data_IF_018025304843
#
_entry.id   IF_018025304843
#
_cell.length_a   1.000
_cell.length_b   1.000
_cell.length_c   1.000
_cell.angle_alpha   90.00
_cell.angle_beta   90.00
_cell.angle_gamma   90.00
#
_symmetry.space_group_name_H-M   'P 1'
#
loop_
_entity.id
_entity.type
_entity.pdbx_description
1 polymer ?
#
# COMPACT_ATOMS: atom_id res chain seq x y z
N UNK A 1 -11.42 13.00 -3.97
CA UNK A 1 -11.98 12.64 -2.67
C UNK A 1 -10.86 12.62 -2.15
N UNK A 2 -11.15 13.55 -0.71
CA UNK A 2 -9.81 13.70 0.14
C UNK A 2 -9.73 12.17 0.70
N UNK A 3 -8.38 11.94 0.78
CA UNK A 3 -7.95 10.29 1.63
C UNK A 3 -8.66 10.18 2.54
N UNK A 4 -9.34 10.82 3.62
CA UNK A 4 -9.76 10.80 5.07
C UNK A 4 -11.39 10.49 4.25
N UNK A 5 -11.88 10.98 3.67
CA UNK A 5 -12.91 10.37 3.15
C UNK A 5 -13.41 8.91 3.10
N UNK A 6 -11.84 8.87 2.09
CA UNK A 6 -12.32 7.05 1.58
C UNK A 6 -11.76 6.48 2.75
N UNK A 7 -10.90 6.85 3.83
CA UNK A 7 -11.23 5.95 5.22
C UNK A 7 -11.72 5.86 5.58
N UNK A 8 -12.66 7.07 6.00
CA UNK A 8 -14.18 7.31 6.81
C UNK A 8 -15.06 5.92 6.07
N UNK A 9 -15.59 5.97 4.89
CA UNK A 9 -16.01 4.90 4.32
C UNK A 9 -15.62 3.71 4.83
N UNK A 10 -14.55 3.26 4.60
CA UNK A 10 -14.25 1.71 4.64
C UNK A 10 -14.49 1.74 5.90
N UNK A 11 -14.49 2.34 7.11
CA UNK A 11 -15.02 2.02 8.51
C UNK A 11 -16.27 1.65 8.51
N UNK A 12 -16.60 0.64 9.44
CA UNK A 12 -18.29 -0.19 9.96
C UNK A 12 -19.23 1.12 10.58
N UNK A 13 -19.76 1.54 10.15
CA UNK A 13 -20.79 2.36 10.64
C UNK A 13 -21.65 1.34 11.79
N UNK A 14 -21.64 2.61 13.00
CA UNK A 14 -22.15 1.96 14.69
C UNK A 14 -23.98 2.25 14.26
N UNK A 15 -24.32 1.90 15.90
CA UNK A 15 -25.58 2.11 15.60
C UNK A 15 -25.53 3.46 16.60
N UNK A 16 -24.59 4.27 16.91
CA UNK A 16 -24.51 5.55 17.58
C UNK A 16 -24.31 6.23 16.19
N UNK A 17 -24.73 7.53 16.12
CA UNK A 17 -24.73 8.51 14.83
C UNK A 17 -23.61 8.85 14.82
N UNK A 18 -22.99 8.75 13.54
CA UNK A 18 -21.38 9.30 13.40
C UNK A 18 -20.00 9.05 14.16
N UNK A 19 -20.46 7.75 14.64
CA UNK A 19 -19.39 6.97 15.30
C UNK A 19 -19.30 5.59 14.44
N UNK A 20 -18.09 5.36 13.71
CA UNK A 20 -17.63 4.15 12.71
C UNK A 20 -16.52 3.28 14.03
N UNK A 21 -16.83 2.20 13.54
CA UNK A 21 -15.98 1.17 14.07
C UNK A 21 -14.80 0.37 12.66
N UNK A 22 -13.65 -0.04 13.82
CA UNK A 22 -12.73 -0.54 12.98
C UNK A 22 -11.76 -1.60 13.81
N UNK A 23 -11.55 -2.86 13.15
CA UNK A 23 -10.84 -3.97 13.31
C UNK A 23 -9.72 -3.25 13.39
N UNK A 24 -8.73 -4.16 14.03
CA UNK A 24 -7.41 -4.09 14.05
C UNK A 24 -6.45 -4.54 12.88
N UNK A 25 -7.30 -5.45 12.08
CA UNK A 25 -7.17 -5.94 10.57
C UNK A 25 -7.18 -4.34 9.86
N UNK A 26 -8.53 -4.02 10.08
CA UNK A 26 -8.72 -3.49 8.92
C UNK A 26 -7.42 -1.48 9.05
N UNK A 27 -7.07 -1.73 10.71
CA UNK A 27 -6.35 -0.20 10.96
C UNK A 27 -5.03 -1.12 10.15
N UNK A 28 -4.17 -2.22 10.01
CA UNK A 28 -3.29 -2.76 10.10
C UNK A 28 -3.23 -2.27 8.41
N UNK A 29 -4.46 -2.79 7.76
CA UNK A 29 -4.85 -3.03 6.07
C UNK A 29 -4.41 -1.16 5.29
N UNK A 30 -5.35 -0.70 6.87
CA UNK A 30 -4.93 1.07 6.16
C UNK A 30 -3.57 1.65 6.03
N UNK A 31 -2.67 1.02 6.65
CA UNK A 31 -1.15 0.99 6.53
C UNK A 31 -0.69 0.67 5.17
N UNK A 32 -1.18 -1.00 5.80
CA UNK A 32 -0.94 -1.33 4.23
C UNK A 32 -0.53 -1.17 2.63
N UNK A 33 -2.18 -0.50 2.95
CA UNK A 33 -2.36 -0.07 1.52
C UNK A 33 -1.70 1.68 1.48
N UNK A 34 -0.76 2.21 1.95
CA UNK A 34 -0.54 3.01 2.07
C UNK A 34 -0.53 4.12 2.47
N UNK A 35 -2.39 4.73 2.88
CA UNK A 35 -2.36 5.34 3.04
C UNK A 35 -2.06 6.05 4.56
N UNK A 36 -1.18 5.44 5.06
CA UNK A 36 -0.22 6.53 6.38
C UNK A 36 0.94 6.89 5.48
N UNK A 37 1.33 7.47 6.24
CA UNK A 37 3.34 8.17 5.02
C UNK A 37 4.26 7.03 6.15
N UNK A 38 3.87 5.51 5.48
CA UNK A 38 5.00 4.82 6.06
C UNK A 38 6.69 5.05 5.64
N UNK A 39 7.13 6.63 4.94
CA UNK A 39 8.27 6.88 5.12
C UNK A 39 8.79 7.80 6.72
N UNK A 40 7.84 7.92 7.03
CA UNK A 40 7.58 8.96 8.68
C UNK A 40 7.11 8.23 9.58
N UNK A 41 6.08 6.94 9.39
CA UNK A 41 5.90 6.23 10.76
C UNK A 41 5.68 4.91 10.31
N UNK A 42 6.65 4.27 11.30
CA UNK A 42 5.62 2.58 11.50
C UNK A 42 4.74 2.32 11.64
N UNK A 43 4.21 1.28 11.25
CA UNK A 43 2.81 0.17 11.66
C UNK A 43 2.70 0.49 13.13
N UNK A 44 3.90 0.25 13.79
CA UNK A 44 3.49 0.41 15.24
C UNK A 44 3.61 1.95 16.11
N UNK A 45 4.06 2.91 15.02
CA UNK A 45 3.76 4.29 15.77
C UNK A 45 2.15 4.39 15.48
N UNK A 46 1.68 3.97 14.13
CA UNK A 46 0.17 3.93 13.77
C UNK A 46 -0.65 3.87 14.72
N UNK A 47 -0.46 2.16 15.13
CA UNK A 47 -1.19 1.33 16.31
C UNK A 47 -1.24 2.08 17.26
N UNK A 48 0.16 2.49 17.82
CA UNK A 48 -0.02 3.02 18.68
C UNK A 48 -0.88 4.35 19.03
N UNK A 49 -0.49 5.40 17.75
CA UNK A 49 -1.84 6.22 17.65
C UNK A 49 -3.75 6.17 17.82
N UNK A 50 -3.77 5.04 17.18
CA UNK A 50 -5.19 4.25 17.26
C UNK A 50 -5.27 4.22 18.22
N UNK A 51 -4.84 3.76 19.42
CA UNK A 51 -5.02 3.00 20.28
C UNK A 51 -5.38 3.72 21.40
N UNK A 52 -5.82 4.99 21.06
CA UNK A 52 -6.32 6.17 22.24
C UNK A 52 -8.05 5.78 21.90
N UNK A 53 -8.58 5.55 20.90
CA UNK A 53 -9.57 5.16 20.39
C UNK A 53 -9.83 3.92 20.51
N UNK A 54 -9.11 2.93 21.00
CA UNK A 54 -9.85 1.27 21.09
C UNK A 54 -10.41 0.97 22.63
N UNK A 55 -11.47 0.02 22.03
CA UNK A 55 -12.48 -0.24 22.64
C UNK A 55 -12.65 -1.36 22.61
N UNK A 56 -11.82 -1.84 23.78
CA UNK A 56 -11.52 -3.65 24.10
C UNK A 56 -10.45 -3.79 23.29
N UNK A 57 -10.50 -5.42 23.20
CA UNK A 57 -9.31 -6.14 22.64
C UNK A 57 -9.94 -5.83 20.99
N UNK A 58 -8.69 -4.96 20.33
CA UNK A 58 -8.88 -4.95 18.97
C UNK A 58 -9.74 -4.33 18.03
N UNK A 59 -10.51 -3.80 18.78
CA UNK A 59 -11.84 -2.62 18.53
C UNK A 59 -11.43 -1.51 18.18
N UNK A 60 -11.34 -0.56 17.79
CA UNK A 60 -11.68 0.99 17.65
C UNK A 60 -12.99 1.62 17.57
N UNK A 61 -13.55 2.56 18.13
CA UNK A 61 -13.88 3.93 17.86
C UNK A 61 -13.70 4.92 17.29
N UNK A 62 -14.20 5.55 16.19
CA UNK A 62 -13.74 6.69 16.14
C UNK A 62 -15.44 7.92 15.65
N UNK A 63 -15.06 8.99 16.15
CA UNK A 63 -15.95 9.85 15.21
C UNK A 63 -15.12 10.83 14.10
N UNK A 64 -15.69 11.07 13.34
CA UNK A 64 -15.39 12.14 12.45
C UNK A 64 -13.82 13.01 12.45
N UNK A 65 -14.22 13.82 13.90
CA UNK A 65 -13.13 14.66 14.09
C UNK A 65 -11.76 13.64 15.00
N UNK A 66 -11.79 12.15 15.39
CA UNK A 66 -11.05 11.58 15.65
C UNK A 66 -9.98 11.21 14.86
N UNK A 67 -10.42 10.80 13.56
CA UNK A 67 -9.67 11.05 12.27
C UNK A 67 -9.14 11.84 11.84
N UNK A 68 -9.77 13.08 11.85
CA UNK A 68 -8.85 14.59 11.40
C UNK A 68 -8.01 14.96 12.24
N UNK A 69 -7.96 14.19 13.79
CA UNK A 69 -6.89 14.58 14.49
C UNK A 69 -5.57 13.50 13.90
N UNK A 70 -6.15 12.30 13.85
CA UNK A 70 -4.75 11.77 12.83
C UNK A 70 -4.08 12.15 11.54
N UNK A 71 -5.03 12.93 11.20
CA UNK A 71 -4.76 14.09 9.82
C UNK A 71 -3.01 13.62 9.50
N UNK A 72 -2.44 14.06 10.62
CA UNK A 72 -0.56 14.09 10.46
C UNK A 72 -0.09 12.91 10.14
N UNK A 73 -0.43 11.67 10.08
CA UNK A 73 -0.25 10.28 9.88
C UNK A 73 -0.05 9.85 8.54
N UNK A 74 -1.74 10.40 7.79
CA UNK A 74 -1.76 10.31 6.81
C UNK A 74 -0.90 10.54 5.31
N UNK A 75 -0.67 9.88 4.48
CA UNK A 75 0.32 10.51 3.40
C UNK A 75 -0.46 11.75 2.64
N UNK A 76 0.29 12.58 3.10
CA UNK A 76 0.09 14.73 2.63
C UNK A 76 1.44 14.64 1.13
N UNK A 77 1.60 14.11 1.14
CA UNK A 77 2.96 14.51 -0.10
C UNK A 77 1.78 14.72 -1.70
N UNK A 78 1.58 15.52 -2.61
CA UNK A 78 1.70 15.55 -4.01
C UNK A 78 1.94 13.69 -4.11
N UNK A 79 0.68 13.21 -4.54
CA UNK A 79 1.04 11.82 -5.29
C UNK A 79 1.84 12.22 -6.39
N UNK A 80 3.43 11.86 -6.22
CA UNK A 80 4.04 11.99 -7.19
C UNK A 80 3.91 11.22 -7.94
N UNK A 81 4.09 12.00 -9.68
CA UNK A 81 3.94 11.19 -10.53
C UNK A 81 4.38 9.98 -10.68
N UNK A 82 3.39 8.89 -11.25
CA UNK A 82 3.32 7.61 -10.83
C UNK A 82 4.94 6.71 -10.82
N UNK A 83 4.76 5.69 -10.56
CA UNK A 83 5.83 4.87 -10.84
C UNK A 83 6.10 4.51 -12.26
N UNK A 84 7.03 4.92 -13.25
CA UNK A 84 7.39 4.16 -14.83
C UNK A 84 8.31 3.61 -14.57
N UNK A 85 8.00 2.09 -14.80
CA UNK A 85 8.86 1.00 -14.97
C UNK A 85 10.18 1.62 -16.32
N UNK A 86 9.36 2.03 -17.10
CA UNK A 86 10.55 2.62 -18.28
C UNK A 86 11.70 3.03 -17.71
N UNK A 87 11.74 3.58 -16.43
CA UNK A 87 12.81 4.61 -15.99
C UNK A 87 13.91 3.89 -15.46
N UNK A 88 13.48 2.39 -15.49
CA UNK A 88 14.67 1.86 -14.34
C UNK A 88 15.54 1.05 -15.47
N UNK A 89 17.14 0.93 -15.20
CA UNK A 89 18.18 0.96 -15.77
C UNK A 89 17.94 -0.90 -16.74
N UNK A 90 18.05 -1.10 -17.77
CA UNK A 90 18.11 -2.64 -18.02
C UNK A 90 19.11 -3.02 -17.61
N UNK A 91 18.97 -4.42 -17.86
CA UNK A 91 20.62 -5.56 -17.38
C UNK A 91 20.14 -6.57 -16.56
N UNK A 92 21.00 -6.94 -16.21
CA UNK A 92 20.68 -8.62 -15.30
C UNK A 92 20.41 -8.23 -13.50
N UNK A 93 19.66 -8.88 -13.26
CA UNK A 93 19.62 -8.24 -11.41
C UNK A 93 19.55 -9.46 -10.96
N UNK A 94 20.03 -9.68 -9.39
CA UNK A 94 19.71 -10.47 -8.81
C UNK A 94 17.98 -10.80 -8.39
N UNK A 95 17.89 -12.15 -8.27
CA UNK A 95 16.28 -12.21 -7.85
C UNK A 95 15.86 -11.82 -6.55
N UNK A 96 16.66 -11.56 -5.57
CA UNK A 96 16.32 -10.49 -4.38
C UNK A 96 15.81 -9.78 -4.75
N UNK A 97 16.30 -8.98 -5.48
CA UNK A 97 15.64 -7.48 -6.43
C UNK A 97 14.48 -7.46 -6.39
N UNK A 98 13.53 -8.27 -6.67
CA UNK A 98 12.12 -7.98 -7.19
C UNK A 98 11.64 -7.76 -5.41
N UNK A 99 12.30 -8.90 -4.45
CA UNK A 99 11.68 -8.28 -3.05
C UNK A 99 12.07 -6.80 -2.63
N UNK A 100 13.04 -6.07 -3.49
CA UNK A 100 13.75 -4.78 -3.00
C UNK A 100 13.18 -3.88 -3.78
N UNK A 101 12.39 -4.17 -5.11
CA UNK A 101 12.07 -3.26 -5.44
C UNK A 101 10.56 -2.73 -4.55
N UNK A 102 9.63 -4.14 -4.63
CA UNK A 102 8.07 -4.02 -4.13
C UNK A 102 8.17 -3.43 -2.52
N UNK A 103 9.58 -3.64 -1.70
CA UNK A 103 9.66 -2.58 -0.55
C UNK A 103 9.90 -1.29 -0.82
N UNK A 104 10.50 -1.00 -1.66
CA UNK A 104 11.35 0.57 -1.59
C UNK A 104 10.42 1.24 -3.03
N UNK A 105 9.43 0.52 -3.26
CA UNK A 105 8.84 1.40 -4.71
C UNK A 105 6.94 0.45 -4.79
N UNK A 106 7.41 -0.50 -5.04
CA UNK A 106 5.80 -0.91 -5.57
C UNK A 106 4.82 -1.04 -4.39
N UNK A 107 5.06 -1.12 -2.75
CA UNK A 107 3.92 -0.99 -1.82
C UNK A 107 3.40 0.32 -1.86
N UNK A 108 3.87 1.27 -2.60
CA UNK A 108 3.56 2.81 -2.38
C UNK A 108 2.73 2.86 -3.63
N UNK A 109 2.09 1.93 -4.68
CA UNK A 109 2.22 2.44 -6.35
C UNK A 109 1.22 1.42 -6.39
N UNK A 110 1.00 0.01 -5.96
CA UNK A 110 -0.27 -1.39 -5.84
C UNK A 110 -1.20 -1.57 -4.82
N UNK A 111 -1.86 -1.96 -4.70
CA UNK A 111 -3.01 -2.71 -3.68
C UNK A 111 -2.41 -3.75 -3.37
N UNK A 112 -1.28 -4.98 -3.69
CA UNK A 112 -0.77 -6.23 -3.70
C UNK A 112 -0.05 -5.93 -2.33
N UNK A 113 -0.23 -7.36 -1.64
CA UNK A 113 0.67 -6.99 -0.22
C UNK A 113 1.99 -8.00 -0.65
N UNK A 114 2.80 -8.14 0.02
CA UNK A 114 4.07 -8.55 -0.31
C UNK A 114 3.96 -10.20 -0.90
N UNK A 115 3.38 -10.84 -0.13
CA UNK A 115 2.94 -12.23 -0.48
C UNK A 115 1.99 -12.61 -1.75
N UNK A 116 1.33 -11.48 -2.34
CA UNK A 116 0.59 -11.23 -3.16
C UNK A 116 1.68 -11.32 -4.21
N UNK A 117 2.40 -10.00 -4.46
CA UNK A 117 3.48 -9.78 -5.14
C UNK A 117 4.49 -10.93 -5.47
N UNK A 118 4.66 -11.61 -4.55
CA UNK A 118 5.86 -12.99 -4.80
C UNK A 118 5.25 -13.93 -5.44
N UNK A 119 3.79 -14.00 -5.53
CA UNK A 119 3.08 -15.07 -6.23
C UNK A 119 3.21 -15.03 -7.58
N UNK A 120 3.11 -13.21 -7.81
CA UNK A 120 2.79 -12.81 -9.88
C UNK A 120 4.13 -12.83 -9.73
N UNK A 121 5.29 -12.62 -9.10
CA UNK A 121 6.64 -12.86 -9.27
C UNK A 121 7.08 -14.26 -9.87
N UNK A 122 6.45 -15.47 -9.06
CA UNK A 122 6.96 -16.73 -9.22
C UNK A 122 5.99 -17.46 -10.62
N UNK A 123 4.61 -16.60 -10.62
CA UNK A 123 4.33 -17.05 -11.38
C UNK A 123 4.14 -16.81 -12.84
N UNK A 124 4.20 -15.28 -12.88
CA UNK A 124 4.40 -14.20 -13.90
C UNK A 124 5.96 -14.06 -14.33
N UNK A 125 6.96 -13.58 -13.86
CA UNK A 125 8.03 -13.34 -13.80
C UNK A 125 9.22 -14.03 -14.03
N UNK A 126 9.47 -15.08 -13.10
CA UNK A 126 10.24 -15.83 -13.36
C UNK A 126 10.28 -16.94 -14.39
N UNK A 127 9.06 -17.36 -14.54
CA UNK A 127 9.39 -17.96 -15.92
C UNK A 127 9.50 -17.59 -17.49
N UNK A 128 9.58 -16.59 -17.21
CA UNK A 128 9.89 -15.74 -18.55
C UNK A 128 11.31 -14.78 -18.49
N UNK A 129 11.80 -14.43 -17.24
CA UNK A 129 13.01 -13.47 -17.39
C UNK A 129 13.96 -13.86 -16.23
N UNK A 130 13.73 -15.30 -16.04
CA UNK A 130 15.13 -16.21 -14.88
C UNK A 130 15.79 -16.63 -16.17
N UNK A 131 17.16 -16.27 -15.74
CA UNK A 131 18.13 -16.34 -16.62
C UNK A 131 19.42 -17.09 -15.58
N UNK A 132 19.46 -18.15 -15.15
CA UNK A 132 20.44 -18.79 -14.50
C UNK A 132 20.29 -18.38 -12.90
N UNK A 133 20.81 -17.01 -12.09
CA UNK A 133 20.58 -16.75 -11.10
C UNK A 133 20.12 -15.31 -11.29
N UNK A 134 19.66 -14.91 -12.10
CA UNK A 134 19.82 -13.06 -12.96
C UNK A 134 17.79 -13.31 -12.90
N UNK A 135 17.61 -12.41 -13.16
CA UNK A 135 16.54 -11.48 -13.76
C UNK A 135 16.76 -10.69 -14.95
N UNK A 136 16.67 -10.90 -15.73
CA UNK A 136 16.86 -9.75 -17.06
C UNK A 136 15.40 -8.95 -17.06
N UNK A 137 16.23 -7.84 -16.81
CA UNK A 137 15.29 -6.59 -16.76
C UNK A 137 15.51 -6.16 -17.96
N UNK A 138 14.22 -5.76 -18.99
CA UNK A 138 14.48 -5.27 -20.36
C UNK A 138 12.79 -4.97 -20.57
N UNK A 139 12.66 -3.90 -21.97
CA UNK A 139 11.62 -3.81 -22.31
C UNK A 139 10.19 -4.42 -22.04
N UNK A 140 10.30 -6.01 -22.15
CA UNK A 140 9.16 -6.91 -22.26
C UNK A 140 9.15 -6.97 -20.42
N UNK A 141 9.81 -7.13 -19.92
CA UNK A 141 9.49 -7.31 -18.42
C UNK A 141 9.13 -5.91 -17.54
N UNK A 142 9.84 -4.61 -18.09
CA UNK A 142 9.07 -3.41 -17.66
C UNK A 142 7.29 -2.96 -18.24
N UNK A 143 6.90 -3.70 -19.45
CA UNK A 143 5.73 -4.12 -20.22
C UNK A 143 4.82 -5.03 -19.05
N UNK A 144 5.47 -5.77 -18.68
CA UNK A 144 4.62 -6.54 -17.49
C UNK A 144 4.53 -6.01 -16.31
N UNK A 145 5.46 -5.42 -15.94
CA UNK A 145 5.29 -4.76 -14.77
C UNK A 145 4.60 -3.13 -14.55
N UNK A 146 4.59 -2.77 -15.51
CA UNK A 146 3.36 -1.78 -16.24
C UNK A 146 1.96 -1.97 -16.15
N UNK A 147 1.54 -3.13 -16.81
CA UNK A 147 0.19 -4.02 -16.95
C UNK A 147 -0.35 -4.40 -15.22
N UNK A 148 0.55 -4.99 -14.46
CA UNK A 148 0.50 -5.31 -12.97
C UNK A 148 0.11 -4.25 -12.51
N UNK A 149 0.72 -2.85 -12.39
CA UNK A 149 0.73 -2.09 -11.93
C UNK A 149 -0.61 -1.15 -12.12
N UNK A 150 -0.92 -1.14 -13.64
CA UNK A 150 -2.13 -0.49 -13.90
C UNK A 150 -3.37 -1.97 -13.64
N UNK A 151 -3.54 -2.86 -13.52
CA UNK A 151 -4.74 -4.14 -12.93
C UNK A 151 -4.76 -3.70 -11.62
N UNK A 152 -3.48 -3.55 -10.52
CA UNK A 152 -3.47 -4.05 -9.04
C UNK A 152 -3.08 -1.83 -8.53
N UNK A 153 -3.60 -1.12 -9.46
CA UNK A 153 -2.76 0.48 -8.72
C UNK A 153 -3.57 0.81 -6.80
N UNK A 154 -2.92 1.02 -6.64
CA UNK A 154 -3.17 1.53 -5.45
C UNK A 154 -3.98 2.65 -5.21
N UNK A 155 -5.14 2.43 -4.27
CA UNK A 155 -6.38 2.94 -3.70
C UNK A 155 -6.56 4.69 -4.34
N UNK A 156 -4.80 4.78 -3.74
CA UNK A 156 -4.27 6.61 -4.08
C UNK A 156 -4.12 6.97 -5.25
N UNK A 157 -4.33 5.90 -6.00
CA UNK A 157 -4.38 6.46 -7.70
C UNK A 157 -5.83 6.43 -7.94
N UNK A 158 -6.84 5.99 -7.44
CA UNK A 158 -8.23 6.10 -7.66
C UNK A 158 -8.43 7.46 -7.21
N UNK A 159 -7.92 7.97 -6.50
CA UNK A 159 -8.45 9.49 -5.61
C UNK A 159 -8.14 10.89 -6.49
N UNK A 160 -7.23 10.20 -7.70
CA UNK A 160 -7.67 11.31 -8.95
C UNK A 160 -8.40 11.56 -10.04
#
# INVERSE_FOLDING_TARGET
>A
MELLDYVWKQLTPEEEEGVRSASEALIADVYQQGFIDARRFSLNQWRGACQKFAKGKGLYRFKRADLDSLKNYFFQAQIKKPFDPRRLKDGPRPLAWTGELYQKVLRFETNLTLEAWRQIVNAQILPKFKKGEDLLYNAAFKSLLEAVLEKHASPLRRLE
#
